data_IF_252193566347
#
_entry.id   IF_252193566347
#
_cell.length_a   1.000
_cell.length_b   1.000
_cell.length_c   1.000
_cell.angle_alpha   90.00
_cell.angle_beta   90.00
_cell.angle_gamma   90.00
#
_symmetry.space_group_name_H-M   'P 1'
#
loop_
_entity.id
_entity.type
_entity.pdbx_description
1 polymer ?
#
# COMPACT_ATOMS: atom_id res chain seq x y z
N UNK A 1 23.77 19.62 14.21
CA UNK A 1 22.58 18.61 14.43
C UNK A 1 21.16 19.81 14.14
N UNK A 2 20.50 19.16 13.33
CA UNK A 2 18.99 18.82 12.86
C UNK A 2 18.13 18.54 13.43
N UNK A 3 16.93 18.89 13.72
CA UNK A 3 15.57 18.29 13.98
C UNK A 3 15.52 17.10 13.64
N UNK A 4 15.95 16.57 12.29
CA UNK A 4 16.05 14.98 11.74
C UNK A 4 16.84 13.99 12.57
N UNK A 5 17.89 14.86 13.09
CA UNK A 5 19.22 14.22 13.81
C UNK A 5 18.43 13.43 15.10
N UNK A 6 16.79 14.54 15.66
CA UNK A 6 17.07 13.97 16.88
C UNK A 6 15.38 13.29 17.18
N UNK A 7 14.86 13.45 15.65
CA UNK A 7 13.69 12.17 15.63
C UNK A 7 13.96 11.28 15.25
N UNK A 8 15.09 10.95 14.60
CA UNK A 8 15.79 9.38 13.89
C UNK A 8 16.40 9.01 15.50
N UNK A 9 17.10 9.82 16.13
CA UNK A 9 17.16 9.06 17.73
C UNK A 9 16.86 9.28 18.77
N UNK A 10 15.14 9.78 19.02
CA UNK A 10 13.88 9.22 19.77
C UNK A 10 13.66 8.01 18.69
N UNK A 11 14.21 6.92 19.51
CA UNK A 11 13.49 5.40 18.90
C UNK A 11 12.25 5.41 19.15
N UNK A 12 11.17 5.27 18.18
CA UNK A 12 10.03 5.73 18.00
C UNK A 12 9.87 3.48 18.79
N UNK A 13 9.05 4.06 19.59
CA UNK A 13 9.15 2.17 20.40
C UNK A 13 8.81 1.64 19.03
N UNK A 14 9.24 0.60 18.36
CA UNK A 14 9.18 -0.41 17.79
C UNK A 14 7.91 -1.37 18.37
N UNK A 15 6.69 -0.67 18.10
CA UNK A 15 5.28 -1.80 18.17
C UNK A 15 6.04 -3.22 17.89
N UNK A 16 5.61 -4.11 19.12
CA UNK A 16 6.36 -5.17 18.65
C UNK A 16 5.95 -5.91 17.12
N UNK A 17 6.64 -5.92 16.23
CA UNK A 17 6.25 -6.69 15.26
C UNK A 17 5.26 -8.27 15.47
N UNK A 18 4.04 -8.49 15.12
CA UNK A 18 3.89 -9.46 15.68
C UNK A 18 4.37 -10.83 15.47
N UNK A 19 4.88 -11.26 16.59
CA UNK A 19 5.74 -12.63 16.33
C UNK A 19 4.97 -13.17 14.83
N UNK A 20 6.20 -13.70 14.26
CA UNK A 20 6.07 -14.07 12.79
C UNK A 20 4.97 -15.31 13.01
N UNK A 21 4.62 -15.78 14.35
CA UNK A 21 4.13 -17.08 14.12
C UNK A 21 2.18 -17.11 14.87
N UNK A 22 2.46 -15.77 15.34
CA UNK A 22 0.80 -15.22 15.57
C UNK A 22 -0.27 -15.50 14.40
N UNK A 23 -1.49 -16.36 14.02
CA UNK A 23 -2.07 -16.26 13.17
C UNK A 23 -2.92 -14.91 12.76
N UNK A 24 -2.96 -14.05 12.01
CA UNK A 24 -3.47 -12.61 11.49
C UNK A 24 -4.77 -13.20 11.52
N UNK A 25 -5.57 -13.20 12.49
CA UNK A 25 -7.00 -13.40 12.75
C UNK A 25 -6.72 -13.40 14.64
N UNK A 26 -5.58 -13.10 15.36
CA UNK A 26 -5.22 -12.70 17.02
C UNK A 26 -4.63 -11.83 16.83
N UNK A 27 -4.92 -11.07 15.66
CA UNK A 27 -3.47 -9.69 15.70
C UNK A 27 -4.50 -8.66 16.00
N UNK A 28 -4.19 -7.70 17.01
CA UNK A 28 -5.30 -6.41 17.24
C UNK A 28 -4.74 -5.38 16.19
N UNK A 29 -5.64 -4.48 15.64
CA UNK A 29 -5.97 -3.41 15.36
C UNK A 29 -4.44 -2.11 15.09
N UNK A 30 -3.91 -2.36 16.20
CA UNK A 30 -2.34 -1.43 15.88
C UNK A 30 -1.50 -2.37 15.72
N UNK A 31 -1.48 -3.87 15.57
CA UNK A 31 -1.11 -4.81 15.01
C UNK A 31 -0.94 -5.10 13.70
N UNK A 32 -1.94 -4.80 13.45
CA UNK A 32 -2.77 -4.50 11.76
C UNK A 32 -1.95 -3.42 10.87
N UNK A 33 -2.34 -2.45 11.75
CA UNK A 33 -1.78 -0.78 11.40
C UNK A 33 -0.23 -1.21 11.25
N UNK A 34 0.43 -1.78 12.20
CA UNK A 34 1.67 -1.34 12.15
C UNK A 34 2.60 -2.13 10.78
N UNK A 35 2.22 -3.69 10.98
CA UNK A 35 2.48 -4.25 9.77
C UNK A 35 2.35 -4.09 8.43
N UNK A 36 1.28 -3.84 8.06
CA UNK A 36 0.64 -2.58 6.90
C UNK A 36 1.11 -1.37 6.31
N UNK A 37 1.51 -0.74 7.10
CA UNK A 37 2.01 0.37 7.12
C UNK A 37 3.54 0.56 6.83
N UNK A 38 4.52 -0.42 7.71
CA UNK A 38 5.52 -0.13 8.03
C UNK A 38 6.39 -1.23 7.03
N UNK A 39 5.86 -2.67 6.45
CA UNK A 39 6.55 -3.41 5.60
C UNK A 39 5.60 -4.42 4.68
N UNK A 40 4.18 -4.35 5.08
CA UNK A 40 3.64 -4.73 4.06
C UNK A 40 2.63 -4.14 3.36
N UNK A 41 2.72 -3.08 3.04
CA UNK A 41 1.85 -1.75 2.37
C UNK A 41 1.36 -2.41 1.41
N UNK A 42 1.95 -2.83 0.09
CA UNK A 42 2.08 -3.75 -1.16
C UNK A 42 1.14 -4.55 -1.18
N UNK A 43 1.58 -5.72 -0.14
CA UNK A 43 0.67 -7.27 0.25
C UNK A 43 -0.81 -6.59 -0.14
N UNK A 44 -1.00 -5.98 1.25
CA UNK A 44 -2.55 -5.45 1.72
C UNK A 44 -3.34 -4.55 0.36
N UNK A 45 -2.66 -3.49 -0.49
CA UNK A 45 -2.87 -2.87 -1.35
C UNK A 45 -3.06 -3.66 -2.93
N UNK A 46 -2.29 -4.97 -2.90
CA UNK A 46 -2.88 -5.98 -3.43
C UNK A 46 -3.90 -6.94 -3.47
N UNK A 47 -3.87 -7.06 -2.40
CA UNK A 47 -5.08 -8.35 -1.94
C UNK A 47 -6.74 -7.22 -2.00
N UNK A 48 -6.29 -6.25 -1.68
CA UNK A 48 -7.77 -5.12 -2.14
C UNK A 48 -8.26 -4.61 -3.87
N UNK A 49 -6.94 -4.47 -4.10
CA UNK A 49 -7.56 -4.49 -5.62
C UNK A 49 -7.32 -5.63 -6.11
N UNK A 50 -7.50 -6.65 -5.82
CA UNK A 50 -7.86 -8.24 -6.08
C UNK A 50 -9.40 -8.69 -5.58
N UNK A 51 -9.61 -7.75 -4.59
CA UNK A 51 -10.85 -8.04 -4.16
C UNK A 51 -12.34 -7.22 -4.97
N UNK A 52 -11.76 -5.60 -5.36
CA UNK A 52 -12.13 -4.66 -5.63
C UNK A 52 -12.17 -4.30 -7.06
N UNK A 53 -11.36 -4.67 -7.62
CA UNK A 53 -10.85 -3.94 -9.54
C UNK A 53 -9.99 -2.70 -9.04
N UNK A 54 -9.77 -2.21 -8.24
CA UNK A 54 -9.46 -0.60 -7.94
C UNK A 54 -7.71 -0.73 -8.25
N UNK A 55 -7.39 0.04 -9.19
CA UNK A 55 -6.05 0.31 -9.12
C UNK A 55 -5.18 0.61 -8.41
N UNK A 56 -3.88 0.08 -8.53
CA UNK A 56 -2.84 0.20 -7.74
C UNK A 56 -1.79 1.61 -7.86
N UNK A 57 -1.78 2.24 -6.98
CA UNK A 57 -0.92 3.35 -7.03
C UNK A 57 0.46 3.86 -5.39
N UNK A 58 1.22 4.07 -5.77
CA UNK A 58 2.04 4.49 -4.71
C UNK A 58 3.08 6.19 -4.30
N UNK A 59 2.74 5.66 -3.23
CA UNK A 59 3.96 7.23 -2.99
C UNK A 59 5.11 7.09 -3.06
N UNK A 60 6.03 8.02 -3.33
CA UNK A 60 7.60 8.10 -3.64
C UNK A 60 8.19 9.10 -3.10
N UNK A 61 9.60 8.74 -2.37
CA UNK A 61 10.36 10.00 -2.16
C UNK A 61 10.96 10.25 -3.58
N UNK A 62 10.41 11.61 -3.47
CA UNK A 62 11.25 12.32 -4.63
C UNK A 62 12.80 12.88 -4.36
N UNK A 63 12.91 12.82 -3.13
CA UNK A 63 14.44 13.11 -2.66
C UNK A 63 15.56 11.94 -2.17
N UNK A 64 14.82 10.50 -2.37
CA UNK A 64 16.10 9.41 -2.40
C UNK A 64 15.32 8.33 -3.59
N UNK A 65 16.91 7.76 -3.74
CA UNK A 65 16.80 7.12 -5.02
C UNK A 65 17.18 5.69 -4.62
N UNK A 66 16.15 4.64 -4.52
CA UNK A 66 16.24 3.13 -4.05
C UNK A 66 17.47 2.40 -4.68
N UNK A 67 17.51 2.54 -6.42
CA UNK A 67 18.36 2.65 -7.02
C UNK A 67 18.63 3.48 -8.07
N UNK A 68 19.85 4.68 -7.54
CA UNK A 68 20.69 5.58 -8.29
C UNK A 68 19.93 5.27 -9.81
N UNK A 69 20.00 6.46 -10.75
CA UNK A 69 20.02 6.47 -12.28
C UNK A 69 21.16 6.49 -12.79
N UNK A 70 21.67 6.29 -13.65
CA UNK A 70 22.81 6.04 -14.66
C UNK A 70 23.41 7.88 -15.06
N UNK A 71 24.40 8.29 -15.66
CA UNK A 71 24.89 9.55 -15.66
C UNK A 71 24.09 10.20 -16.60
N UNK A 72 22.74 9.37 -17.60
CA UNK A 72 22.70 9.85 -18.51
C UNK A 72 20.49 9.89 -17.80
N UNK A 73 20.52 9.57 -16.70
CA UNK A 73 19.19 10.11 -15.95
C UNK A 73 18.35 8.68 -16.03
N UNK A 74 18.77 7.13 -16.57
CA UNK A 74 18.32 6.24 -16.69
C UNK A 74 18.32 5.26 -15.98
N UNK A 75 17.42 4.34 -15.76
CA UNK A 75 17.37 3.15 -14.53
C UNK A 75 17.18 3.34 -13.37
N UNK A 76 16.88 4.88 -12.51
CA UNK A 76 16.81 5.51 -11.69
C UNK A 76 15.50 4.55 -11.05
N UNK A 77 15.41 4.12 -9.91
CA UNK A 77 14.07 3.98 -8.89
C UNK A 77 13.99 4.34 -8.20
N UNK A 78 13.13 5.30 -7.98
CA UNK A 78 13.16 6.29 -6.29
C UNK A 78 12.44 5.32 -5.36
N UNK A 79 12.65 5.67 -4.14
CA UNK A 79 12.28 4.69 -2.69
C UNK A 79 10.91 4.89 -2.86
N UNK A 80 9.72 3.80 -2.81
CA UNK A 80 8.53 3.89 -2.47
C UNK A 80 8.57 3.75 -0.45
N UNK A 81 7.35 5.04 -0.37
CA UNK A 81 7.31 4.64 1.02
C UNK A 81 5.98 4.15 1.36
N UNK A 82 4.91 4.13 0.23
CA UNK A 82 3.63 3.40 0.44
C UNK A 82 2.75 2.99 -1.13
N UNK A 83 2.49 1.99 -0.38
CA UNK A 83 1.42 1.78 -1.72
C UNK A 83 0.02 1.18 -1.68
N UNK A 84 -1.24 1.78 -2.40
CA UNK A 84 -2.56 2.07 -2.10
C UNK A 84 -3.37 1.41 -3.32
N UNK A 85 -4.46 1.67 -3.29
CA UNK A 85 -5.51 1.62 -4.14
C UNK A 85 -5.85 3.25 -4.38
N UNK A 86 -6.55 3.04 -6.08
CA UNK A 86 -7.34 4.67 -5.93
C UNK A 86 -8.59 4.09 -6.45
N UNK A 87 -9.27 4.94 -5.68
CA UNK A 87 -11.12 4.65 -6.15
C UNK A 87 -11.50 5.53 -7.48
N UNK A 88 -12.52 5.53 -7.94
CA UNK A 88 -12.95 6.48 -9.10
C UNK A 88 -13.42 8.01 -8.96
N UNK A 89 -13.49 8.10 -7.21
CA UNK A 89 -13.92 9.34 -6.66
C UNK A 89 -12.38 10.41 -6.78
N UNK A 90 -11.22 9.59 -7.00
CA UNK A 90 -9.58 10.45 -7.02
C UNK A 90 -9.51 10.06 -5.10
N UNK A 91 -10.05 9.61 -4.20
CA UNK A 91 -10.04 8.94 -2.97
C UNK A 91 -8.98 7.73 -2.82
N UNK A 92 -7.81 7.56 -1.74
CA UNK A 92 -7.04 6.44 -1.67
C UNK A 92 -7.45 5.67 -1.05
N UNK A 93 -7.67 4.05 -0.69
CA UNK A 93 -7.96 3.45 0.64
C UNK A 93 -6.62 2.30 0.74
N UNK A 94 -6.15 2.49 2.33
CA UNK A 94 -5.00 1.42 2.49
C UNK A 94 -5.73 0.70 4.14
N UNK A 95 -4.80 0.32 4.38
CA UNK A 95 -4.95 -0.31 5.49
C UNK A 95 -5.82 0.59 6.81
N UNK A 96 -5.95 2.12 6.79
CA UNK A 96 -5.91 3.22 7.49
C UNK A 96 -8.00 3.38 6.98
N UNK A 97 -8.48 2.37 5.93
CA UNK A 97 -9.37 2.57 5.26
C UNK A 97 -9.27 3.90 4.27
N UNK A 98 -10.78 4.15 3.87
CA UNK A 98 -10.74 5.48 2.24
C UNK A 98 -10.41 7.07 3.25
N UNK A 99 -9.18 7.44 2.76
CA UNK A 99 -8.97 8.76 2.93
C UNK A 99 -8.43 9.48 1.72
N UNK A 100 -8.68 11.02 1.90
CA UNK A 100 -7.84 12.31 0.70
C UNK A 100 -6.25 11.56 0.45
N UNK A 101 -6.05 11.74 -0.97
CA UNK A 101 -4.64 12.08 -1.43
C UNK A 101 -3.40 12.95 -0.37
N UNK A 102 -4.25 13.89 0.09
CA UNK A 102 -3.29 14.94 0.80
C UNK A 102 -3.37 14.03 2.34
N UNK A 103 -4.28 13.61 2.76
CA UNK A 103 -4.12 13.17 4.34
C UNK A 103 -3.11 12.06 4.24
N UNK A 104 -3.10 11.23 3.17
CA UNK A 104 -2.30 9.99 2.66
C UNK A 104 -0.64 10.35 3.22
N UNK A 105 -0.58 11.97 2.41
CA UNK A 105 0.84 12.17 1.93
C UNK A 105 1.00 12.70 3.87
N UNK A 106 -0.17 13.56 4.51
CA UNK A 106 0.22 14.31 5.32
C UNK A 106 0.98 13.31 6.42
N UNK A 107 0.09 12.03 6.84
CA UNK A 107 0.72 11.11 7.76
C UNK A 107 1.75 9.77 7.33
N UNK A 108 2.15 9.72 6.06
CA UNK A 108 3.35 8.43 5.61
C UNK A 108 4.77 9.30 5.29
N UNK A 109 4.48 10.75 4.76
CA UNK A 109 5.70 10.99 3.81
C UNK A 109 5.78 12.41 3.82
N UNK A 110 5.12 13.42 4.07
CA UNK A 110 5.17 14.46 3.91
C UNK A 110 4.65 15.59 2.76
N UNK A 111 4.85 16.98 2.45
CA UNK A 111 3.17 17.69 1.71
C UNK A 111 4.61 17.61 0.35
N UNK A 112 5.46 17.28 0.09
CA UNK A 112 6.67 17.51 -0.78
C UNK A 112 6.69 15.84 -1.99
N UNK A 113 5.59 15.28 -1.77
CA UNK A 113 5.89 14.31 -1.91
C UNK A 113 4.86 13.41 -3.00
N UNK A 114 5.42 12.77 -3.87
CA UNK A 114 4.28 12.80 -5.36
C UNK A 114 3.61 11.80 -5.55
N UNK A 115 3.15 11.39 -6.16
CA UNK A 115 2.39 10.32 -6.72
C UNK A 115 3.08 9.81 -7.89
N UNK A 116 3.25 8.34 -7.97
CA UNK A 116 4.18 7.70 -9.24
C UNK A 116 4.00 8.66 -10.58
N UNK A 117 5.18 9.16 -11.21
CA UNK A 117 5.04 10.08 -12.52
C UNK A 117 4.71 9.08 -13.28
N UNK A 118 4.85 7.50 -13.08
CA UNK A 118 5.15 6.62 -14.22
C UNK A 118 3.69 6.05 -14.49
N UNK A 119 2.17 6.42 -13.25
CA UNK A 119 0.75 5.84 -13.32
C UNK A 119 0.58 5.35 -12.73
N UNK A 120 -0.24 4.32 -12.70
CA UNK A 120 -1.06 3.24 -12.12
C UNK A 120 0.40 2.17 -11.84
N UNK A 121 0.44 1.16 -10.81
CA UNK A 121 0.86 0.67 -10.51
C UNK A 121 0.60 -0.72 -11.20
N UNK A 122 1.62 -0.89 -13.00
CA UNK A 122 1.11 -2.52 -13.36
C UNK A 122 1.39 -3.74 -12.31
N UNK A 123 0.78 -4.97 -12.90
CA UNK A 123 1.39 -6.27 -12.14
C UNK A 123 3.23 -5.90 -12.46
N UNK A 124 3.41 -6.01 -13.72
CA UNK A 124 4.97 -6.05 -13.96
C UNK A 124 5.59 -4.98 -13.55
N UNK A 125 5.15 -3.63 -13.21
CA UNK A 125 5.74 -2.74 -12.58
C UNK A 125 5.85 -3.31 -10.96
N UNK A 126 4.69 -3.86 -10.72
CA UNK A 126 4.84 -4.32 -9.29
C UNK A 126 6.09 -5.24 -8.32
N UNK A 127 6.27 -6.32 -9.94
CA UNK A 127 7.22 -7.57 -9.94
C UNK A 127 8.31 -6.73 -9.97
N UNK A 128 8.65 -5.87 -10.51
CA UNK A 128 9.99 -4.87 -10.76
C UNK A 128 10.75 -4.25 -9.46
N UNK A 129 9.36 -3.72 -8.76
CA UNK A 129 9.49 -3.11 -7.17
C UNK A 129 10.15 -4.09 -5.96
N UNK A 130 9.34 -5.16 -6.74
CA UNK A 130 9.72 -6.55 -5.65
C UNK A 130 11.03 -7.24 -5.75
N UNK A 131 11.25 -7.55 -6.82
CA UNK A 131 12.12 -8.73 -7.17
C UNK A 131 13.11 -8.62 -8.19
N UNK A 132 12.86 -7.40 -9.06
CA UNK A 132 14.55 -6.62 -9.32
C UNK A 132 15.33 -5.55 -8.85
N UNK A 133 14.48 -4.67 -8.37
CA UNK A 133 14.98 -3.53 -7.25
C UNK A 133 15.27 -4.08 -5.93
N UNK A 134 14.28 -4.71 -5.21
CA UNK A 134 14.38 -4.86 -3.79
C UNK A 134 14.05 -4.16 -2.99
N UNK A 135 13.09 -3.06 -3.82
CA UNK A 135 12.35 -2.17 -3.19
C UNK A 135 11.11 -1.64 -1.94
N UNK A 136 10.24 -3.23 -2.39
CA UNK A 136 9.53 -4.08 -1.61
C UNK A 136 9.69 -5.14 -1.63
N UNK A 137 9.20 -5.95 -0.04
CA UNK A 137 9.50 -7.16 0.39
C UNK A 137 8.83 -7.84 -0.58
N UNK A 138 9.70 -9.23 -1.05
CA UNK A 138 8.85 -10.72 -1.56
C UNK A 138 7.62 -10.60 -1.07
N UNK A 139 6.79 -11.15 -1.25
CA UNK A 139 5.61 -11.98 -1.01
C UNK A 139 4.82 -13.06 -1.57
N UNK A 140 4.27 -13.47 -0.82
CA UNK A 140 3.65 -14.41 -1.48
C UNK A 140 1.87 -15.24 -1.91
N UNK A 141 1.29 -15.93 -2.09
CA UNK A 141 -0.08 -16.25 -2.26
C UNK A 141 -1.15 -16.26 -0.43
N UNK A 142 0.18 -16.96 0.30
CA UNK A 142 -0.30 -16.58 1.44
C UNK A 142 -0.22 -15.40 2.49
N UNK A 143 0.71 -14.54 1.94
CA UNK A 143 0.63 -13.17 2.61
C UNK A 143 -0.69 -12.29 2.34
N UNK A 144 -1.17 -12.91 0.82
CA UNK A 144 -2.49 -12.09 -0.15
C UNK A 144 -3.46 -12.83 0.87
N UNK A 145 -3.70 -14.20 1.36
CA UNK A 145 -5.17 -14.47 1.85
C UNK A 145 -4.76 -14.31 3.61
N UNK A 146 -3.86 -14.15 4.17
CA UNK A 146 -3.60 -13.30 5.30
C UNK A 146 -4.15 -11.74 5.26
N UNK A 147 -4.03 -11.04 4.34
CA UNK A 147 -4.46 -9.48 3.75
C UNK A 147 -5.95 -9.70 3.62
N UNK A 148 -6.13 -10.56 2.92
CA UNK A 148 -7.59 -10.81 2.46
C UNK A 148 -8.75 -10.77 3.93
N UNK A 149 -8.10 -12.00 4.74
CA UNK A 149 -8.86 -11.90 6.22
C UNK A 149 -8.71 -10.56 6.89
N UNK A 150 -7.72 -10.00 7.13
CA UNK A 150 -7.78 -8.52 7.63
C UNK A 150 -9.02 -7.83 7.18
N UNK A 151 -8.94 -7.71 5.84
CA UNK A 151 -10.13 -6.64 5.14
C UNK A 151 -11.31 -7.07 4.96
N UNK A 152 -11.77 -8.18 5.27
CA UNK A 152 -13.01 -9.10 5.76
C UNK A 152 -13.01 -8.82 7.11
N UNK A 153 -12.38 -8.75 8.17
CA UNK A 153 -12.47 -8.85 9.75
C UNK A 153 -12.99 -7.53 10.48
N UNK A 154 -12.19 -6.53 9.49
CA UNK A 154 -12.17 -5.29 10.30
C UNK A 154 -13.48 -4.93 9.48
N UNK A 155 -14.43 -3.87 10.17
CA UNK A 155 -15.35 -3.30 9.95
C UNK A 155 -15.54 -2.04 8.68
N UNK A 156 -14.40 -1.63 9.13
CA UNK A 156 -14.43 -0.41 8.06
C UNK A 156 -13.63 -0.46 6.96
N UNK A 157 -12.89 -1.58 6.83
CA UNK A 157 -12.18 -2.05 5.57
C UNK A 157 -13.07 -2.82 5.00
N UNK A 158 -14.31 -3.64 5.31
CA UNK A 158 -14.77 -4.52 4.72
C UNK A 158 -15.87 -3.89 4.27
N UNK A 159 -16.52 -2.77 5.04
CA UNK A 159 -17.26 -1.62 4.62
C UNK A 159 -16.68 -1.25 3.02
N UNK A 160 -15.31 -0.29 3.20
CA UNK A 160 -14.61 0.11 2.22
C UNK A 160 -14.57 -0.85 0.82
N UNK A 161 -14.18 -2.32 1.17
CA UNK A 161 -13.97 -3.21 0.15
C UNK A 161 -15.22 -3.76 -0.27
N UNK A 162 -16.60 -3.65 0.21
CA UNK A 162 -18.28 -3.76 -0.21
C UNK A 162 -18.59 -2.53 -1.28
N UNK A 163 -18.32 -1.56 -0.64
CA UNK A 163 -18.70 -0.29 -1.52
C UNK A 163 -18.03 -0.20 -3.27
N UNK A 164 -16.75 -1.18 -3.08
CA UNK A 164 -16.18 -1.22 -4.47
C UNK A 164 -15.84 -2.41 -5.33
N UNK A 165 -16.40 -3.35 -4.60
CA UNK A 165 -16.47 -4.75 -4.99
C UNK A 165 -17.53 -4.99 -5.83
N UNK A 166 -18.63 -4.82 -5.72
CA UNK A 166 -19.56 -4.29 -6.57
C UNK A 166 -19.59 -4.29 -7.91
N UNK A 167 -18.93 -3.42 -8.16
CA UNK A 167 -18.43 -2.55 -9.50
C UNK A 167 -17.78 -3.73 -10.02
N UNK A 168 -17.14 -5.25 -10.26
CA UNK A 168 -16.35 -5.88 -10.85
C UNK A 168 -17.17 -7.19 -10.72
N UNK A 169 -18.43 -7.05 -10.90
CA UNK A 169 -19.34 -8.59 -11.45
C UNK A 169 -19.90 -8.20 -12.82
N UNK A 170 -18.82 -8.89 -13.78
CA UNK A 170 -19.63 -8.89 -15.10
C UNK A 170 -20.80 -10.05 -15.04
N UNK A 171 -21.92 -9.69 -14.98
CA UNK A 171 -22.64 -10.19 -14.11
C UNK A 171 -24.58 -9.67 -14.58
N UNK A 172 -24.78 -8.63 -14.44
CA UNK A 172 -26.45 -8.20 -14.46
C UNK A 172 -26.92 -7.72 -15.37
N UNK A 173 -27.72 -9.12 -16.23
CA UNK A 173 -28.31 -9.60 -17.74
C UNK A 173 -29.10 -8.14 -17.77
N UNK A 174 -28.39 -7.53 -19.43
CA UNK A 174 -29.23 -6.90 -20.13
C UNK A 174 -30.76 -7.14 -19.67
N UNK A 175 -32.33 -6.17 -20.33
CA UNK A 175 -32.96 -7.32 -20.04
C UNK A 175 -33.58 -7.14 -22.15
N UNK A 176 -33.44 -8.61 -22.48
CA UNK A 176 -33.40 -8.59 -24.02
C UNK A 176 -35.15 -7.93 -24.24
N UNK A 177 -34.81 -6.90 -25.22
CA UNK A 177 -36.21 -6.29 -26.11
C UNK A 177 -35.68 -7.04 -27.13
#
# INVERSE_FOLDING_TARGET
>A
MTLFDQIMRRGMPQAASPSEQDPVWSWTEEEILAHYTQGQCHVFAVALSRLTGLPLAALWNPFEWHVQPDEDGHGGVPEIVHVYVTTPAGTVVDVRGERTLEELRRSEAGPDWQVCPFGPLTDERLYGLVHVSGNLRPYDEADIADALEVIRRTPHLAEAAARYGEVAEPGASAPRI
#
